data_IF_680250116868
#
_entry.id   IF_680250116868
#
_cell.length_a   1.000
_cell.length_b   1.000
_cell.length_c   1.000
_cell.angle_alpha   90.00
_cell.angle_beta   90.00
_cell.angle_gamma   90.00
#
_symmetry.space_group_name_H-M   'P 1'
#
loop_
_entity.id
_entity.type
_entity.pdbx_description
1 polymer ?
#
# COMPACT_ATOMS: atom_id res chain seq x y z
N UNK A 1 -21.60 -6.92 -4.50
CA UNK A 1 -21.02 -6.01 -4.64
C UNK A 1 -19.17 -6.34 -5.08
N UNK A 2 -19.52 -5.02 -5.88
CA UNK A 2 -18.01 -4.98 -6.32
C UNK A 2 -16.56 -4.91 -5.77
N UNK A 3 -15.92 -4.73 -5.37
CA UNK A 3 -14.56 -4.31 -4.78
C UNK A 3 -14.08 -3.14 -5.32
N UNK A 4 -14.44 -2.28 -5.28
CA UNK A 4 -13.59 -1.27 -6.04
C UNK A 4 -12.61 -0.99 -5.69
N UNK A 5 -11.24 -2.00 -5.96
CA UNK A 5 -9.88 -1.57 -5.32
C UNK A 5 -9.09 -0.46 -6.00
N UNK A 6 -8.93 1.01 -5.39
CA UNK A 6 -7.89 1.80 -5.83
C UNK A 6 -6.16 1.47 -5.13
N UNK A 7 -5.80 2.58 -6.29
CA UNK A 7 -4.28 2.09 -6.34
C UNK A 7 -3.96 3.73 -6.54
N UNK A 8 -4.29 4.83 -5.72
CA UNK A 8 -4.10 5.97 -5.92
C UNK A 8 -2.46 7.00 -5.53
N UNK A 9 -1.89 5.67 -5.45
CA UNK A 9 -0.11 6.00 -5.12
C UNK A 9 0.58 5.18 -5.97
N UNK A 10 0.12 4.19 -6.83
CA UNK A 10 0.97 3.81 -7.50
C UNK A 10 1.79 2.99 -7.41
N UNK A 11 1.36 2.11 -5.82
CA UNK A 11 2.19 1.37 -4.87
C UNK A 11 2.63 -0.26 -5.20
N UNK A 12 1.25 -0.95 -6.21
CA UNK A 12 0.88 -1.71 -6.23
C UNK A 12 1.84 -2.54 -7.23
N UNK A 13 2.72 -3.87 -6.93
CA UNK A 13 3.42 -4.36 -7.35
C UNK A 13 3.28 -5.75 -7.59
N UNK A 14 4.22 -6.96 -8.70
CA UNK A 14 4.30 -8.36 -8.55
C UNK A 14 5.87 -8.23 -8.68
N UNK A 15 5.52 -9.43 -7.36
CA UNK A 15 6.61 -10.41 -6.96
C UNK A 15 6.39 -11.61 -7.23
N UNK A 16 8.13 -11.67 -8.43
CA UNK A 16 7.37 -13.45 -8.92
C UNK A 16 8.42 -14.34 -8.00
N UNK A 17 7.87 -15.53 -7.58
CA UNK A 17 9.06 -16.23 -7.13
C UNK A 17 8.69 -17.62 -7.28
N UNK A 18 10.03 -18.30 -7.66
CA UNK A 18 9.57 -19.47 -8.77
C UNK A 18 8.57 -20.03 -9.82
N UNK A 19 8.31 -18.97 -10.62
CA UNK A 19 7.54 -19.07 -11.61
C UNK A 19 6.00 -18.41 -10.97
N UNK A 20 5.65 -18.41 -9.41
CA UNK A 20 4.23 -17.66 -8.91
C UNK A 20 4.49 -16.07 -9.04
N UNK A 21 3.59 -15.56 -9.56
CA UNK A 21 3.39 -14.06 -9.17
C UNK A 21 2.19 -13.68 -7.96
N UNK A 22 2.90 -12.72 -7.25
CA UNK A 22 2.35 -12.59 -5.97
C UNK A 22 2.50 -10.75 -6.16
N UNK A 23 1.15 -10.43 -5.93
CA UNK A 23 0.70 -9.10 -5.60
C UNK A 23 0.92 -8.59 -4.78
N UNK A 24 1.72 -7.47 -3.85
CA UNK A 24 2.03 -6.77 -3.04
C UNK A 24 1.51 -5.06 -3.10
N UNK A 25 1.74 -4.51 -2.60
CA UNK A 25 1.75 -2.96 -2.08
C UNK A 25 3.50 -2.57 -1.88
N UNK A 26 3.89 -1.90 -2.14
CA UNK A 26 5.45 -1.61 -1.62
C UNK A 26 5.68 0.08 -1.36
N UNK A 27 5.92 -0.48 0.02
CA UNK A 27 6.07 0.63 0.93
C UNK A 27 7.28 1.68 0.50
N UNK A 28 8.38 1.27 -0.08
CA UNK A 28 9.31 1.91 -0.43
C UNK A 28 9.09 2.60 -1.77
N UNK A 29 7.57 2.63 -2.33
CA UNK A 29 7.17 2.99 -3.71
C UNK A 29 6.32 4.14 -3.01
N UNK A 30 5.72 3.90 -1.75
CA UNK A 30 5.19 4.95 -1.30
C UNK A 30 5.80 6.43 -0.30
N UNK A 31 6.86 5.44 -0.32
CA UNK A 31 8.27 6.37 0.27
C UNK A 31 8.55 7.52 -0.70
N UNK A 32 8.51 7.19 -1.90
CA UNK A 32 9.00 7.75 -2.60
C UNK A 32 8.22 8.86 -3.60
N UNK A 33 6.67 8.78 -3.17
CA UNK A 33 5.69 9.86 -3.55
C UNK A 33 5.63 10.68 -2.52
N UNK A 34 6.50 10.28 -1.44
CA UNK A 34 6.73 12.21 -0.68
C UNK A 34 5.80 11.62 0.59
N UNK A 35 4.78 10.71 0.84
CA UNK A 35 4.37 10.62 2.42
C UNK A 35 4.76 10.84 3.27
N UNK A 36 6.05 10.38 3.42
CA UNK A 36 6.73 10.53 5.02
C UNK A 36 7.77 9.59 4.81
N UNK A 37 9.05 9.31 5.80
CA UNK A 37 10.08 8.56 6.12
C UNK A 37 9.47 7.05 6.56
N UNK A 38 8.68 6.23 5.60
CA UNK A 38 8.57 5.33 6.30
C UNK A 38 9.19 3.95 6.41
N UNK A 39 10.28 4.47 6.26
CA UNK A 39 11.69 3.57 6.38
C UNK A 39 11.68 3.35 8.07
N UNK A 40 11.75 4.97 8.45
CA UNK A 40 12.01 5.19 10.14
C UNK A 40 10.78 4.61 10.77
N UNK A 41 9.56 3.71 10.34
CA UNK A 41 8.21 3.53 11.04
C UNK A 41 8.74 1.99 12.11
N UNK A 42 7.84 1.86 13.26
CA UNK A 42 7.92 0.50 13.54
C UNK A 42 7.65 -0.60 12.58
N UNK A 43 7.96 -1.56 12.83
CA UNK A 43 7.42 -2.86 12.10
C UNK A 43 6.16 -3.14 12.19
N UNK A 44 5.20 -2.83 13.47
CA UNK A 44 3.73 -2.86 13.31
C UNK A 44 3.08 -2.18 12.51
N UNK A 45 3.73 -0.54 12.16
CA UNK A 45 3.07 0.22 11.64
C UNK A 45 3.45 0.20 10.18
N UNK A 46 4.33 -0.51 9.68
CA UNK A 46 4.84 -0.61 8.15
C UNK A 46 3.54 -1.76 7.47
N UNK A 47 3.44 -2.99 8.28
CA UNK A 47 2.66 -3.98 8.23
C UNK A 47 0.99 -3.53 7.89
N UNK A 48 0.64 -2.20 9.24
CA UNK A 48 -1.00 -1.63 9.41
C UNK A 48 -0.93 -0.70 8.00
N UNK A 49 0.07 -0.02 7.82
CA UNK A 49 0.12 1.16 6.44
C UNK A 49 -0.10 -0.09 5.44
N UNK A 50 0.43 -1.01 4.64
CA UNK A 50 0.29 -1.93 4.01
C UNK A 50 -0.93 -2.38 3.65
N UNK A 51 -1.70 -2.76 4.74
CA UNK A 51 -2.95 -3.11 4.87
C UNK A 51 -4.13 -1.97 4.22
N UNK A 52 -3.51 -1.13 4.95
CA UNK A 52 -4.50 0.23 4.21
C UNK A 52 -4.40 0.22 2.71
N UNK A 53 -2.95 0.20 2.18
CA UNK A 53 -2.63 0.56 0.51
C UNK A 53 -3.37 -0.81 0.10
N UNK A 54 -3.65 -2.15 0.58
CA UNK A 54 -4.16 -3.28 0.08
C UNK A 54 -5.52 -3.30 0.24
N UNK A 55 -6.22 -2.32 1.14
CA UNK A 55 -7.36 -2.09 1.28
C UNK A 55 -7.72 -0.48 0.58
N UNK A 56 -7.60 -0.21 0.05
CA UNK A 56 -7.55 1.46 -0.46
C UNK A 56 -8.78 1.56 -1.67
N UNK A 57 -10.18 2.28 -1.20
CA UNK A 57 -11.20 1.76 -2.09
C UNK A 57 -12.20 3.17 -2.06
N UNK A 58 -11.74 3.96 -1.26
CA UNK A 58 -12.37 5.00 -1.28
C UNK A 58 -13.49 5.53 -0.44
N UNK A 59 -13.82 4.79 -0.18
CA UNK A 59 -15.12 4.41 1.19
C UNK A 59 -14.64 4.04 2.80
N UNK A 60 -13.88 3.03 3.34
CA UNK A 60 -13.53 2.47 3.82
C UNK A 60 -12.32 2.85 4.25
N UNK A 61 -10.83 2.86 3.39
CA UNK A 61 -9.40 3.30 3.27
C UNK A 61 -9.73 3.95 2.11
N UNK A 62 -9.73 5.88 2.72
CA UNK A 62 -9.47 6.72 1.82
C UNK A 62 -8.02 7.11 1.44
N UNK A 63 -8.01 7.79 0.35
CA UNK A 63 -6.24 8.27 -0.08
C UNK A 63 -5.57 9.10 1.41
N UNK A 64 -6.64 10.33 2.17
CA UNK A 64 -6.55 10.74 3.62
C UNK A 64 -5.70 10.04 4.70
N UNK A 65 -6.81 8.56 4.74
CA UNK A 65 -5.97 7.91 5.65
C UNK A 65 -4.83 7.36 5.60
N UNK A 66 -4.22 7.23 4.43
CA UNK A 66 -2.83 6.74 4.01
C UNK A 66 -1.74 7.49 4.53
N UNK A 67 -2.32 9.24 4.17
CA UNK A 67 -1.20 10.29 4.60
C UNK A 67 -1.17 11.10 6.12
N UNK A 68 -1.96 10.77 6.99
CA UNK A 68 -2.21 10.76 8.10
C UNK A 68 -0.96 10.56 8.75
#
# INVERSE_FOLDING_TARGET
METHKTNTFGTKSVLKVKGQAFDFFSLEALERTGVGPISRLPFSLKVLLENLLRREDGQVVAREDIEA
#
